data_IF_191430427961
#
_entry.id   IF_191430427961
#
_cell.length_a   1.000
_cell.length_b   1.000
_cell.length_c   1.000
_cell.angle_alpha   90.00
_cell.angle_beta   90.00
_cell.angle_gamma   90.00
#
_symmetry.space_group_name_H-M   'P 1'
#
loop_
_entity.id
_entity.type
_entity.pdbx_description
1 polymer ?
#
# COMPACT_ATOMS: atom_id res chain seq x y z
N UNK A 1 -16.39 -15.43 -7.22
CA UNK A 1 -15.57 -14.32 -6.24
C UNK A 1 -14.73 -13.47 -7.55
N UNK A 2 -14.80 -12.29 -8.17
CA UNK A 2 -14.06 -11.76 -8.89
C UNK A 2 -13.47 -10.80 -8.91
N UNK A 3 -12.15 -9.96 -9.52
CA UNK A 3 -11.41 -8.77 -9.19
C UNK A 3 -11.80 -8.03 -10.51
N UNK A 4 -11.76 -6.57 -10.27
CA UNK A 4 -12.07 -5.48 -12.01
C UNK A 4 -11.41 -4.45 -11.12
N UNK A 5 -10.99 -3.70 -12.28
CA UNK A 5 -10.46 -2.35 -12.03
C UNK A 5 -11.78 -1.53 -11.41
N UNK A 6 -11.07 -0.48 -10.45
CA UNK A 6 -12.11 0.46 -9.75
C UNK A 6 -12.59 1.23 -10.99
N UNK A 7 -13.61 1.98 -11.42
CA UNK A 7 -14.35 2.85 -12.54
C UNK A 7 -14.98 4.09 -11.38
N UNK A 8 -15.26 5.27 -11.89
CA UNK A 8 -15.95 6.08 -11.69
C UNK A 8 -17.24 6.00 -10.88
N UNK A 9 -18.23 5.39 -11.19
CA UNK A 9 -18.79 4.45 -10.48
C UNK A 9 -18.69 3.67 -9.52
N UNK A 10 -18.32 4.02 -9.02
CA UNK A 10 -17.93 2.93 -7.57
C UNK A 10 -17.28 3.77 -6.66
N UNK A 11 -16.78 5.20 -7.05
CA UNK A 11 -16.46 6.39 -5.93
C UNK A 11 -17.20 6.51 -4.96
N UNK A 12 -18.85 6.76 -4.90
CA UNK A 12 -19.45 6.80 -3.79
C UNK A 12 -19.69 5.48 -2.86
N UNK A 13 -19.71 4.59 -3.34
CA UNK A 13 -19.49 3.01 -2.67
C UNK A 13 -18.28 2.70 -1.76
N UNK A 14 -17.18 3.33 -2.96
CA UNK A 14 -16.30 3.08 -2.00
C UNK A 14 -15.40 3.67 -0.75
N UNK A 15 -15.89 5.27 -1.08
CA UNK A 15 -16.03 5.79 0.30
C UNK A 15 -16.88 5.83 1.20
N UNK A 16 -17.83 5.27 0.69
CA UNK A 16 -18.78 5.16 2.20
C UNK A 16 -18.27 3.44 2.94
N UNK A 17 -17.56 2.75 1.58
CA UNK A 17 -16.63 1.38 2.33
C UNK A 17 -15.81 1.82 3.50
N UNK A 18 -15.13 3.16 2.86
CA UNK A 18 -13.80 3.51 3.89
C UNK A 18 -14.31 4.09 5.17
N UNK A 19 -15.69 5.04 4.84
CA UNK A 19 -15.95 5.32 6.25
C UNK A 19 -16.77 4.10 7.11
N UNK A 20 -17.19 2.84 6.55
CA UNK A 20 -17.76 1.75 7.52
C UNK A 20 -16.34 0.92 8.06
N UNK A 21 -15.23 0.63 7.36
CA UNK A 21 -14.10 0.21 7.58
C UNK A 21 -13.42 0.87 8.46
N UNK A 22 -12.99 1.95 8.90
CA UNK A 22 -12.10 2.88 9.38
C UNK A 22 -12.72 4.13 10.13
N UNK A 23 -13.81 4.46 10.33
CA UNK A 23 -14.30 5.57 10.75
C UNK A 23 -13.93 6.42 10.50
N UNK A 24 -13.88 7.91 11.27
CA UNK A 24 -13.77 9.21 10.90
C UNK A 24 -12.05 9.33 11.53
N UNK A 25 -11.40 8.82 12.35
CA UNK A 25 -10.31 8.35 12.60
C UNK A 25 -9.01 8.31 12.18
N UNK A 26 -9.44 7.82 10.49
CA UNK A 26 -8.98 7.59 9.82
C UNK A 26 -7.74 8.23 9.11
N UNK A 27 -7.84 9.64 9.05
CA UNK A 27 -7.43 10.68 8.68
C UNK A 27 -6.19 11.20 9.21
N UNK A 28 -6.22 10.54 10.64
CA UNK A 28 -5.00 10.64 11.57
C UNK A 28 -3.86 9.79 11.62
N UNK A 29 -4.14 8.71 10.36
CA UNK A 29 -2.50 7.69 10.40
C UNK A 29 -2.04 8.22 9.29
N UNK A 30 -0.28 8.07 9.52
CA UNK A 30 0.62 8.94 8.55
C UNK A 30 0.46 7.84 7.28
N UNK A 31 -0.42 7.19 6.80
CA UNK A 31 -0.83 6.05 5.53
C UNK A 31 -1.89 7.17 4.55
N UNK A 32 -2.75 7.85 5.47
CA UNK A 32 -3.71 8.99 4.97
C UNK A 32 -2.89 9.99 4.48
N UNK A 33 -2.04 10.66 5.66
CA UNK A 33 -1.53 11.91 4.86
C UNK A 33 -0.74 11.96 4.03
N UNK A 34 0.48 10.74 2.93
CA UNK A 34 0.61 10.15 2.13
C UNK A 34 -0.25 10.36 0.93
N UNK A 35 -1.79 9.39 1.15
CA UNK A 35 -2.62 9.46 0.06
C UNK A 35 -3.17 10.71 -0.11
N UNK A 36 -3.40 11.72 0.72
CA UNK A 36 -3.44 13.48 0.70
C UNK A 36 -2.94 13.84 -0.43
N UNK A 37 -1.31 13.61 -0.40
CA UNK A 37 -0.36 14.43 -1.77
C UNK A 37 -0.61 13.74 -2.89
N UNK A 38 -1.27 12.62 -3.60
CA UNK A 38 -0.90 12.22 -4.73
C UNK A 38 -2.32 11.23 -4.68
N UNK A 39 -3.34 11.25 -5.93
CA UNK A 39 -4.31 10.26 -6.23
C UNK A 39 -3.65 9.09 -6.45
N UNK A 40 -4.34 8.22 -6.42
CA UNK A 40 -3.61 6.59 -6.27
C UNK A 40 -4.35 6.45 -7.97
N UNK A 41 -2.90 5.27 -8.09
CA UNK A 41 -2.86 4.93 -9.28
C UNK A 41 -4.22 4.25 -10.18
N UNK A 42 -5.02 4.35 -10.59
CA UNK A 42 -6.43 4.01 -11.01
C UNK A 42 -6.25 2.29 -11.86
N UNK A 43 -5.03 2.40 -12.53
CA UNK A 43 -5.01 1.40 -13.22
C UNK A 43 -4.22 0.39 -12.01
N UNK A 44 -4.16 0.49 -11.33
CA UNK A 44 -4.07 -0.68 -9.96
C UNK A 44 -5.00 -0.23 -8.87
N UNK A 45 -5.79 0.25 -9.02
CA UNK A 45 -6.94 0.36 -7.60
C UNK A 45 -8.16 -0.72 -8.65
N UNK A 46 -7.91 -2.07 -7.74
CA UNK A 46 -9.16 -3.18 -7.76
C UNK A 46 -10.13 -3.03 -6.72
N UNK A 47 -11.39 -3.91 -7.59
CA UNK A 47 -12.88 -4.07 -6.72
C UNK A 47 -12.93 -5.57 -6.63
N UNK A 48 -13.47 -5.73 -5.12
CA UNK A 48 -13.65 -7.39 -5.80
C UNK A 48 -15.14 -7.10 -5.25
N UNK A 49 -15.79 -9.02 -5.88
CA UNK A 49 -16.62 -8.95 -6.17
C UNK A 49 -17.50 -10.48 -6.03
N UNK A 50 -18.67 -10.08 -5.63
CA UNK A 50 -19.24 -11.86 -5.19
C UNK A 50 -20.80 -11.55 -5.72
N UNK A 51 -20.85 -12.73 -6.80
CA UNK A 51 -21.91 -12.54 -7.05
C UNK A 51 -22.67 -11.32 -8.01
N UNK A 52 -22.06 -10.42 -8.20
CA UNK A 52 -22.21 -9.14 -8.76
C UNK A 52 -21.85 -7.99 -8.01
N UNK A 53 -21.54 -8.07 -6.43
CA UNK A 53 -22.32 -7.52 -5.33
C UNK A 53 -20.71 -6.62 -4.90
N UNK A 54 -20.75 -5.37 -5.18
CA UNK A 54 -19.27 -4.86 -4.69
C UNK A 54 -18.84 -5.54 -2.91
N UNK A 55 -17.65 -5.77 -2.78
CA UNK A 55 -17.33 -6.58 -0.97
C UNK A 55 -16.50 -5.87 -0.87
N UNK A 56 -15.01 -5.41 -1.71
CA UNK A 56 -14.14 -4.65 -1.25
C UNK A 56 -13.05 -4.03 -2.17
N UNK A 57 -12.16 -3.25 -1.72
CA UNK A 57 -11.34 -2.39 -2.39
C UNK A 57 -10.25 -2.49 -2.16
N UNK A 58 -8.95 -2.33 -3.22
CA UNK A 58 -7.77 -1.86 -2.70
C UNK A 58 -7.02 -0.78 -3.29
N UNK A 59 -6.12 0.37 -2.89
CA UNK A 59 -5.56 1.66 -3.64
C UNK A 59 -4.26 1.38 -3.53
N UNK A 60 -4.20 1.65 -4.96
CA UNK A 60 -1.75 1.85 -5.18
C UNK A 60 -1.74 3.11 -5.43
N UNK A 61 -1.10 4.14 -4.14
CA UNK A 61 -0.73 5.35 -3.84
C UNK A 61 0.47 4.81 -4.53
N UNK A 62 0.91 5.71 -5.64
CA UNK A 62 2.02 6.31 -6.06
C UNK A 62 2.99 7.22 -5.22
N UNK A 63 4.05 6.58 -4.90
CA UNK A 63 5.29 6.99 -4.05
C UNK A 63 6.69 6.74 -4.03
N UNK A 64 7.38 7.55 -3.87
CA UNK A 64 9.07 7.52 -3.84
C UNK A 64 9.55 7.51 -2.60
N UNK A 65 10.81 7.16 -2.31
CA UNK A 65 11.55 7.38 -1.10
C UNK A 65 12.92 8.10 -1.28
N UNK A 66 13.08 9.38 -1.20
CA UNK A 66 13.85 10.00 -0.99
C UNK A 66 15.20 10.45 0.08
N UNK A 67 16.23 10.01 -0.06
CA UNK A 67 16.98 9.53 1.12
C UNK A 67 16.90 11.12 1.79
N UNK A 68 17.07 10.15 3.19
CA UNK A 68 17.55 11.02 4.57
C UNK A 68 18.94 11.73 4.08
N UNK A 69 19.40 12.82 4.73
CA UNK A 69 20.50 13.12 4.62
C UNK A 69 21.79 12.54 5.29
N UNK A 70 22.23 11.59 5.04
CA UNK A 70 22.82 10.88 5.84
C UNK A 70 24.39 11.35 5.51
N UNK A 71 24.95 12.17 6.64
CA UNK A 71 26.30 12.74 6.55
C UNK A 71 26.88 11.49 6.33
N UNK A 72 27.93 11.70 5.26
CA UNK A 72 29.20 10.83 4.81
C UNK A 72 28.60 9.52 3.78
N UNK A 73 27.46 9.79 3.43
CA UNK A 73 27.29 9.12 2.05
C UNK A 73 27.41 9.46 0.37
N UNK A 74 28.84 9.14 -0.58
CA UNK A 74 28.92 9.96 -1.84
C UNK A 74 27.13 9.57 -2.35
N UNK A 75 27.20 11.41 -3.01
CA UNK A 75 25.52 11.71 -3.40
C UNK A 75 25.41 11.30 -4.64
N UNK A 76 24.62 10.01 -4.82
CA UNK A 76 24.03 9.53 -6.00
C UNK A 76 22.36 9.15 -5.43
N UNK A 77 21.57 10.41 -5.76
CA UNK A 77 20.18 10.66 -5.52
C UNK A 77 19.55 9.75 -6.33
N UNK A 78 19.42 8.25 -5.30
CA UNK A 78 18.98 6.59 -5.68
C UNK A 78 17.66 7.11 -5.16
N UNK A 79 16.41 7.93 -5.81
CA UNK A 79 15.29 7.73 -5.54
C UNK A 79 14.81 6.17 -6.14
N UNK A 80 14.34 5.87 -5.31
CA UNK A 80 13.54 4.04 -5.38
C UNK A 80 11.96 4.41 -5.06
N UNK A 81 11.55 3.99 -7.00
CA UNK A 81 10.17 4.09 -6.97
C UNK A 81 9.42 3.19 -6.34
N UNK A 82 8.07 3.53 -5.60
CA UNK A 82 6.86 2.09 -5.52
C UNK A 82 5.64 2.93 -5.30
N UNK A 83 4.63 1.78 -4.54
CA UNK A 83 3.51 1.98 -4.43
C UNK A 83 3.61 2.15 -2.89
N UNK A 84 2.43 2.49 -2.22
CA UNK A 84 1.83 2.55 -1.09
C UNK A 84 0.21 1.75 -1.12
N UNK A 85 0.74 0.45 -0.39
CA UNK A 85 -0.88 -0.34 -0.60
C UNK A 85 -1.68 0.62 0.14
N UNK A 86 -3.12 0.68 -0.36
CA UNK A 86 -4.23 0.74 0.62
C UNK A 86 -4.96 2.34 0.09
N UNK A 87 -5.45 2.38 0.88
CA UNK A 87 -6.64 1.62 1.90
C UNK A 87 -6.80 0.23 1.34
N UNK A 88 -6.73 -0.89 2.03
CA UNK A 88 -7.52 -1.93 2.12
C UNK A 88 -9.06 -2.03 2.92
N UNK A 89 -10.08 -2.13 2.06
CA UNK A 89 -11.17 -2.60 2.64
C UNK A 89 -11.78 -3.53 1.95
N UNK A 90 -12.03 -3.99 2.92
CA UNK A 90 -13.58 -5.15 2.89
C UNK A 90 -14.95 -5.20 3.83
N UNK A 91 -15.63 -5.34 2.91
CA UNK A 91 -17.34 -5.25 4.07
C UNK A 91 -17.31 -6.31 5.25
N UNK A 92 -17.14 -5.73 6.41
CA UNK A 92 -17.45 -6.14 7.65
C UNK A 92 -18.02 -7.42 7.75
N UNK A 93 -19.16 -7.52 7.02
CA UNK A 93 -20.19 -8.81 6.70
C UNK A 93 -19.70 -9.84 6.11
N UNK A 94 -18.68 -9.88 5.12
CA UNK A 94 -17.87 -10.48 4.49
C UNK A 94 -16.40 -11.10 4.56
N UNK A 95 -16.46 -10.45 6.18
CA UNK A 95 -14.48 -10.98 6.51
C UNK A 95 -14.34 -12.55 6.12
N UNK A 96 -13.30 -12.97 6.51
CA UNK A 96 -12.77 -14.37 6.64
C UNK A 96 -12.99 -15.34 5.29
N UNK A 97 -13.67 -14.51 4.19
CA UNK A 97 -14.23 -15.21 2.93
C UNK A 97 -13.01 -15.19 1.95
N UNK A 98 -11.41 -14.80 2.71
CA UNK A 98 -10.05 -14.36 1.81
C UNK A 98 -9.78 -13.45 0.94
N UNK A 99 -11.18 -12.44 0.64
CA UNK A 99 -11.07 -11.31 0.03
C UNK A 99 -9.94 -10.64 0.14
N UNK A 100 -9.60 -9.96 1.56
CA UNK A 100 -8.81 -9.11 1.39
C UNK A 100 -7.11 -9.75 1.13
N UNK A 101 -7.23 -10.92 1.49
CA UNK A 101 -5.67 -11.40 0.85
C UNK A 101 -5.85 -11.74 -0.83
N UNK A 102 -6.97 -11.81 -1.37
CA UNK A 102 -7.00 -12.08 -2.53
C UNK A 102 -6.51 -10.62 -3.87
N UNK A 103 -7.26 -9.68 -3.02
CA UNK A 103 -6.64 -8.01 -3.37
C UNK A 103 -5.53 -7.98 -3.15
N UNK A 104 -4.79 -8.09 -1.56
CA UNK A 104 -3.44 -7.76 -1.22
C UNK A 104 -2.55 -8.67 -2.50
N UNK A 105 -2.61 -9.99 -3.28
CA UNK A 105 -1.67 -10.58 -3.70
C UNK A 105 -1.50 -10.14 -5.04
N UNK A 106 -3.24 -10.35 -5.73
CA UNK A 106 -3.60 -9.82 -7.13
C UNK A 106 -2.78 -7.87 -7.53
N UNK A 107 -2.99 -7.34 -6.83
CA UNK A 107 -2.79 -5.73 -6.84
C UNK A 107 -1.30 -5.73 -6.73
N UNK A 108 -0.66 -6.31 -5.87
CA UNK A 108 1.15 -6.37 -5.32
C UNK A 108 1.50 -7.04 -6.48
N UNK A 109 1.04 -8.26 -7.23
CA UNK A 109 1.68 -8.55 -8.41
C UNK A 109 1.48 -7.74 -9.87
N UNK A 110 0.57 -7.26 -9.62
CA UNK A 110 0.21 -5.82 -10.87
C UNK A 110 0.99 -4.74 -10.70
N UNK A 111 1.46 -4.52 -9.38
CA UNK A 111 2.38 -2.72 -8.99
C UNK A 111 3.52 -3.57 -9.62
N UNK A 112 4.22 -4.54 -9.18
CA UNK A 112 5.44 -5.16 -9.18
C UNK A 112 6.08 -5.38 -10.53
N UNK A 113 5.02 -5.72 -11.95
CA UNK A 113 4.66 -6.09 -13.16
C UNK A 113 5.48 -4.95 -13.94
N UNK A 114 4.27 -3.61 -13.38
CA UNK A 114 4.26 -2.40 -13.69
C UNK A 114 5.93 -1.64 -13.61
N UNK A 115 6.25 -1.86 -12.69
CA UNK A 115 7.49 -1.63 -12.08
C UNK A 115 8.80 -2.56 -11.60
N UNK A 116 9.26 -3.24 -12.52
CA UNK A 116 10.08 -4.33 -12.12
C UNK A 116 11.01 -4.28 -10.97
N UNK A 117 11.30 -3.04 -10.98
CA UNK A 117 12.58 -2.23 -9.77
C UNK A 117 12.06 -1.66 -9.14
N UNK A 118 11.00 -1.59 -8.90
CA UNK A 118 10.36 -0.58 -7.82
C UNK A 118 9.50 -1.73 -6.50
N UNK A 119 8.64 -0.91 -5.47
CA UNK A 119 8.62 -1.64 -4.40
C UNK A 119 6.96 -1.21 -4.10
N UNK A 120 6.64 -2.29 -2.93
CA UNK A 120 5.53 -1.96 -2.22
C UNK A 120 5.43 -1.58 -0.95
N UNK A 121 5.28 -0.77 -0.30
CA UNK A 121 4.95 -0.38 1.10
C UNK A 121 3.85 -0.65 1.65
N UNK A 122 3.37 -0.85 2.91
CA UNK A 122 2.47 -1.11 3.75
C UNK A 122 2.49 -0.67 5.24
N UNK A 123 2.03 -0.08 5.97
CA UNK A 123 1.87 -0.21 7.61
C UNK A 123 0.40 -0.92 7.75
N UNK A 124 1.02 -2.17 8.17
CA UNK A 124 0.04 -3.27 8.98
C UNK A 124 0.88 -4.36 9.04
N UNK A 125 -0.29 -5.74 9.51
CA UNK A 125 0.46 -6.44 10.44
C UNK A 125 1.42 -7.68 9.70
N UNK A 126 2.11 -7.57 9.96
CA UNK A 126 3.26 -8.84 9.69
C UNK A 126 2.89 -10.43 9.75
N UNK A 127 2.14 -10.91 10.25
CA UNK A 127 1.35 -12.16 9.98
C UNK A 127 0.04 -12.37 9.14
N UNK A 128 -0.43 -10.91 9.16
CA UNK A 128 -1.29 -11.24 7.47
C UNK A 128 -0.39 -11.06 6.77
N UNK A 129 0.17 -9.93 6.35
CA UNK A 129 1.02 -9.80 4.83
C UNK A 129 1.75 -10.07 4.38
N UNK A 130 2.92 -11.13 5.40
CA UNK A 130 4.04 -12.22 5.87
C UNK A 130 3.34 -13.30 4.27
N UNK A 131 2.42 -13.80 4.35
CA UNK A 131 2.05 -14.87 3.31
C UNK A 131 2.32 -14.48 1.72
N UNK A 132 2.14 -13.22 1.54
CA UNK A 132 2.44 -12.26 0.51
C UNK A 132 3.24 -11.79 0.18
N UNK A 133 4.54 -11.99 0.81
CA UNK A 133 5.61 -12.04 0.57
C UNK A 133 6.22 -10.27 1.11
N UNK A 134 5.72 -9.99 2.08
CA UNK A 134 5.84 -8.51 2.51
C UNK A 134 6.78 -8.81 3.96
N UNK A 135 7.88 -8.26 4.04
CA UNK A 135 8.74 -8.66 5.32
C UNK A 135 8.85 -6.87 5.59
N UNK A 136 9.05 -7.04 7.12
CA UNK A 136 9.57 -5.64 8.18
C UNK A 136 10.35 -5.30 7.21
N UNK A 137 10.16 -3.74 7.31
CA UNK A 137 12.00 -2.91 6.93
C UNK A 137 12.48 -3.05 7.93
N UNK A 138 13.66 -2.98 7.65
CA UNK A 138 15.56 -2.94 8.45
C UNK A 138 15.70 -2.13 9.26
N UNK A 139 16.40 -1.28 10.08
CA UNK A 139 16.69 -0.44 10.61
C UNK A 139 15.55 0.99 10.72
N UNK A 140 14.81 1.05 10.39
CA UNK A 140 13.79 2.07 10.17
C UNK A 140 14.48 2.61 9.24
N UNK A 141 14.59 2.18 8.57
CA UNK A 141 14.97 3.24 7.29
C UNK A 141 13.94 3.84 6.30
N UNK A 142 13.23 3.29 6.56
CA UNK A 142 11.80 4.04 5.93
C UNK A 142 11.15 5.01 6.97
N UNK A 143 10.82 6.41 6.43
CA UNK A 143 10.48 7.34 7.48
C UNK A 143 9.05 7.66 6.83
N UNK A 144 7.88 7.56 7.60
CA UNK A 144 6.54 8.20 6.73
C UNK A 144 6.60 9.82 7.58
N UNK A 145 5.66 10.61 6.77
CA UNK A 145 5.43 11.73 7.12
C UNK A 145 4.24 11.27 8.59
N UNK A 146 4.75 11.96 9.78
CA UNK A 146 4.10 11.50 10.58
C UNK A 146 4.17 9.90 11.38
N UNK A 147 3.94 10.10 12.85
CA UNK A 147 3.96 8.60 13.34
C UNK A 147 3.28 7.25 12.99
N UNK A 148 4.63 6.57 13.15
CA UNK A 148 4.23 4.88 12.27
C UNK A 148 4.54 3.82 13.67
N UNK A 149 3.92 2.60 13.73
CA UNK A 149 4.62 1.96 14.68
C UNK A 149 5.63 1.02 13.45
N UNK A 150 7.07 0.83 13.67
CA UNK A 150 7.80 0.82 12.83
C UNK A 150 8.41 -0.66 12.79
N UNK A 151 7.21 -1.46 13.77
CA UNK A 151 7.42 -2.93 13.29
C UNK A 151 6.45 -2.93 12.70
N UNK A 152 5.33 -2.19 12.08
CA UNK A 152 3.83 -2.40 11.16
C UNK A 152 4.55 -2.23 9.83
N UNK A 153 5.65 -1.51 9.47
CA UNK A 153 5.93 -0.85 8.04
C UNK A 153 6.64 -2.52 7.75
N UNK A 154 6.23 -2.29 6.36
CA UNK A 154 6.26 -3.58 5.78
C UNK A 154 6.42 -3.20 4.36
N UNK A 155 7.19 -4.28 3.37
CA UNK A 155 8.09 -3.90 2.44
C UNK A 155 7.76 -5.10 1.51
N UNK A 156 7.42 -5.04 0.13
CA UNK A 156 7.15 -6.31 -0.87
C UNK A 156 8.35 -5.57 -2.23
N UNK A 157 9.35 -6.29 -2.91
CA UNK A 157 10.16 -6.15 -3.68
C UNK A 157 10.45 -7.46 -4.27
N UNK A 158 10.64 -7.36 -5.68
CA UNK A 158 10.98 -9.19 -6.75
C UNK A 158 12.64 -9.13 -6.59
N UNK A 159 13.30 -8.22 -5.68
CA UNK A 159 14.45 -8.51 -5.15
C UNK A 159 14.52 -8.67 -3.76
N UNK A 160 14.56 -9.84 -3.08
CA UNK A 160 14.20 -9.81 -1.18
C UNK A 160 15.64 -8.79 -0.89
N UNK A 161 16.77 -8.47 -1.65
CA UNK A 161 17.53 -8.55 -1.03
C UNK A 161 17.87 -6.59 -1.11
N UNK A 162 17.43 -6.48 -2.31
CA UNK A 162 16.96 -5.10 -2.57
C UNK A 162 15.80 -4.37 -1.37
N UNK A 163 14.92 -4.87 -0.97
CA UNK A 163 13.99 -4.79 -0.15
C UNK A 163 14.45 -4.00 1.21
N UNK A 164 15.46 -4.92 1.17
CA UNK A 164 16.37 -4.73 2.86
C UNK A 164 17.50 -3.59 2.72
N UNK A 165 17.60 -2.66 1.80
CA UNK A 165 18.76 -1.50 1.82
C UNK A 165 17.59 -0.25 1.09
N UNK A 166 16.23 -0.54 1.03
CA UNK A 166 15.57 0.57 1.01
C UNK A 166 15.42 1.15 2.19
N UNK A 167 15.50 2.66 1.69
CA UNK A 167 15.72 3.81 3.13
C UNK A 167 14.88 5.02 2.35
N UNK A 168 14.79 6.46 2.95
CA UNK A 168 13.88 7.02 2.90
C UNK A 168 13.07 7.64 3.52
N UNK A 169 12.38 8.89 3.25
CA UNK A 169 11.67 9.68 3.87
C UNK A 169 10.17 9.84 2.72
N UNK A 170 9.16 9.11 2.94
CA UNK A 170 8.07 8.26 2.19
C UNK A 170 7.18 9.90 1.69
N UNK A 171 7.55 9.84 0.55
CA UNK A 171 6.63 11.28 -0.52
C UNK A 171 5.64 10.60 -1.20
N UNK A 172 4.49 11.12 -1.83
CA UNK A 172 3.46 11.29 -2.81
C UNK A 172 4.14 11.57 -4.29
N UNK A 173 4.13 10.89 -5.46
CA UNK A 173 4.51 11.12 -6.79
C UNK A 173 4.05 11.35 -8.10
#
# INVERSE_FOLDING_TARGET
>A
MSLRLQTDADKEWVAALHEKCFGPGRFARSAFLVREMVEPDFELCLMAQIEGQRVGSVWMTPIALNEPCALNKPHTLQRSWGYLLGPLAVDPLRRNLGIGGLLVKTVTAMALEKLPTGFVLLVGDAPYYGPFGYRRVKNDGIVFPGPVDPQRVLVCHNSPDHAMELSGNVVGR
#
